data_IF_964632633119
#
_entry.id   IF_964632633119
#
_cell.length_a   1.000
_cell.length_b   1.000
_cell.length_c   1.000
_cell.angle_alpha   90.00
_cell.angle_beta   90.00
_cell.angle_gamma   90.00
#
_symmetry.space_group_name_H-M   'P 1'
#
loop_
_entity.id
_entity.type
_entity.pdbx_description
1 polymer ?
#
# COMPACT_ATOMS: atom_id res chain seq x y z
N UNK A 1 -18.30 16.94 -15.76
CA UNK A 1 -19.10 16.39 -15.12
C UNK A 1 -17.73 16.00 -14.17
N UNK A 2 -16.82 14.91 -13.68
CA UNK A 2 -16.52 14.66 -12.93
C UNK A 2 -14.85 15.05 -12.49
N UNK A 3 -14.37 15.79 -13.83
CA UNK A 3 -13.06 16.32 -13.72
C UNK A 3 -12.91 17.60 -13.12
N UNK A 4 -14.06 18.25 -12.32
CA UNK A 4 -14.18 18.90 -11.23
C UNK A 4 -14.06 18.65 -10.08
N UNK A 5 -14.50 17.47 -9.94
CA UNK A 5 -14.70 16.62 -8.53
C UNK A 5 -13.25 16.50 -7.86
N UNK A 6 -12.97 16.51 -6.09
CA UNK A 6 -11.91 16.19 -5.82
C UNK A 6 -12.16 15.04 -4.98
N UNK A 7 -10.81 14.52 -4.66
CA UNK A 7 -10.80 12.76 -4.07
C UNK A 7 -9.89 12.99 -2.80
N UNK A 8 -9.55 12.20 -2.34
CA UNK A 8 -8.32 12.17 -1.51
C UNK A 8 -7.27 11.21 -2.22
N UNK A 9 -6.01 11.45 -2.52
CA UNK A 9 -5.31 10.61 -3.25
C UNK A 9 -4.59 9.65 -1.83
N UNK A 10 -4.32 8.15 -2.38
CA UNK A 10 -3.41 7.67 -1.33
C UNK A 10 -3.03 6.68 -2.46
N UNK A 11 -1.79 5.94 -1.97
CA UNK A 11 -1.16 4.69 -2.32
C UNK A 11 -0.57 3.53 -1.32
N UNK A 12 -0.74 2.36 -1.85
CA UNK A 12 -0.43 1.35 -0.94
C UNK A 12 0.42 0.81 -1.16
N UNK A 13 1.23 -0.35 -0.65
CA UNK A 13 2.28 -1.34 -1.11
C UNK A 13 2.21 -2.82 -0.85
N UNK A 14 1.80 -3.91 -1.88
CA UNK A 14 1.73 -4.60 -1.81
C UNK A 14 3.48 -5.66 -1.41
N UNK A 15 3.86 -5.91 -0.51
CA UNK A 15 5.36 -6.63 -0.31
C UNK A 15 4.93 -8.00 0.22
N UNK A 16 5.52 -8.77 -0.60
CA UNK A 16 5.65 -10.08 0.10
C UNK A 16 6.94 -10.47 0.36
N UNK A 17 6.94 -11.60 1.15
CA UNK A 17 8.48 -12.62 1.44
C UNK A 17 8.16 -13.92 0.87
N UNK A 18 9.29 -14.33 0.78
CA UNK A 18 9.48 -15.51 0.35
C UNK A 18 8.59 -16.82 0.19
N UNK A 19 7.84 -16.75 1.43
CA UNK A 19 6.57 -17.48 1.72
C UNK A 19 5.40 -17.02 1.21
N UNK A 20 5.38 -15.94 0.52
CA UNK A 20 4.04 -15.37 0.18
C UNK A 20 3.32 -14.81 1.04
N UNK A 21 3.94 -14.61 2.25
CA UNK A 21 3.25 -13.34 2.93
C UNK A 21 3.04 -12.04 3.10
N UNK A 22 2.42 -11.78 3.29
CA UNK A 22 2.37 -9.85 3.38
C UNK A 22 3.09 -8.84 4.27
N UNK A 23 3.37 -8.07 3.76
CA UNK A 23 3.95 -7.02 5.39
C UNK A 23 2.89 -6.32 5.57
N UNK A 24 2.45 -6.28 7.19
CA UNK A 24 1.49 -5.46 7.42
C UNK A 24 2.40 -4.29 8.33
N UNK A 25 1.90 -3.30 8.68
CA UNK A 25 2.44 -2.17 10.28
C UNK A 25 1.81 -1.95 10.98
N UNK A 26 1.44 -2.10 11.97
CA UNK A 26 0.08 -1.58 13.10
C UNK A 26 0.62 -0.19 13.39
N UNK A 27 -0.72 0.48 12.80
CA UNK A 27 -0.48 2.15 13.63
C UNK A 27 -0.55 2.37 14.85
N UNK A 28 0.06 3.08 15.64
CA UNK A 28 0.23 4.30 16.56
C UNK A 28 -0.83 4.73 16.88
N UNK A 29 -1.55 5.38 16.12
CA UNK A 29 -2.59 6.33 16.09
C UNK A 29 -4.39 5.45 15.37
N UNK A 30 -5.17 6.52 15.40
CA UNK A 30 -6.28 5.96 15.07
C UNK A 30 -6.81 4.84 16.15
N UNK A 31 -7.25 4.04 15.74
CA UNK A 31 -7.76 2.39 15.48
C UNK A 31 -6.50 1.82 15.95
N UNK A 32 -5.71 1.98 15.60
CA UNK A 32 -4.19 1.58 15.97
C UNK A 32 -4.45 -0.29 15.47
N UNK A 33 -4.88 -0.36 13.97
CA UNK A 33 -5.10 -1.33 13.56
C UNK A 33 -4.27 -1.66 12.60
N UNK A 34 -3.94 -2.97 11.77
CA UNK A 34 -3.19 -3.51 10.81
C UNK A 34 -3.09 -2.70 9.79
N UNK A 35 -2.21 -2.44 8.66
CA UNK A 35 -2.70 -1.62 7.51
C UNK A 35 -1.51 -2.11 6.84
N UNK A 36 -1.62 -1.76 5.25
CA UNK A 36 -0.64 -2.03 4.02
C UNK A 36 0.35 -0.66 4.44
N UNK A 37 1.94 -0.93 3.85
CA UNK A 37 2.57 0.25 4.18
C UNK A 37 2.03 1.09 3.15
N UNK A 38 2.06 2.86 2.96
CA UNK A 38 1.52 3.30 2.26
C UNK A 38 1.14 4.83 3.09
N UNK A 39 0.19 5.70 2.23
CA UNK A 39 -0.25 6.57 3.07
C UNK A 39 -0.59 7.43 1.51
N UNK A 40 -0.55 8.94 1.70
CA UNK A 40 -1.26 10.39 0.74
C UNK A 40 -0.49 10.52 -0.17
N UNK A 41 -0.29 11.35 -1.13
CA UNK A 41 0.21 11.37 -2.42
C UNK A 41 0.53 13.09 -1.93
N UNK A 42 1.35 13.38 -1.87
CA UNK A 42 1.50 15.05 -1.55
C UNK A 42 1.94 15.60 -3.01
N UNK A 43 1.18 16.94 -3.05
CA UNK A 43 0.69 18.26 -3.83
C UNK A 43 2.50 18.31 -4.63
N UNK A 44 2.59 18.29 -6.61
CA UNK A 44 3.34 17.93 -6.91
C UNK A 44 4.38 16.80 -7.16
N UNK A 45 3.28 15.29 -5.97
CA UNK A 45 4.20 14.69 -6.10
C UNK A 45 3.71 13.20 -7.30
N UNK A 46 4.64 12.26 -7.99
CA UNK A 46 3.77 11.19 -9.01
C UNK A 46 3.17 10.40 -7.85
N UNK A 47 2.33 9.57 -8.53
CA UNK A 47 1.89 8.55 -7.37
C UNK A 47 3.10 7.05 -7.04
N UNK A 48 4.04 7.28 -8.03
CA UNK A 48 5.36 6.41 -8.35
C UNK A 48 6.14 7.15 -6.73
N UNK A 49 6.80 8.48 -7.23
CA UNK A 49 7.25 8.99 -5.83
C UNK A 49 6.57 9.03 -4.52
N UNK A 50 5.27 8.64 -4.17
CA UNK A 50 4.79 9.30 -3.07
C UNK A 50 4.82 7.54 -2.48
N UNK A 51 4.61 6.56 -3.44
CA UNK A 51 4.82 5.21 -2.61
C UNK A 51 6.47 4.69 -2.00
N UNK A 52 7.53 5.42 -2.85
CA UNK A 52 8.94 5.37 -2.59
C UNK A 52 8.97 5.83 -1.05
N UNK A 53 8.54 7.22 -1.27
CA UNK A 53 9.05 8.01 0.09
C UNK A 53 8.19 7.35 0.84
N UNK A 54 6.57 6.77 1.18
CA UNK A 54 6.22 6.30 2.08
C UNK A 54 6.74 5.08 2.83
N UNK A 55 7.34 4.66 2.01
CA UNK A 55 7.94 3.02 2.27
C UNK A 55 9.22 3.93 3.04
N UNK A 56 9.88 4.43 2.68
CA UNK A 56 11.33 5.00 3.44
C UNK A 56 11.11 5.46 4.44
N UNK A 57 10.07 6.21 4.35
CA UNK A 57 9.17 6.99 5.88
C UNK A 57 9.10 5.88 7.01
N UNK A 58 7.75 4.94 6.52
CA UNK A 58 7.41 3.82 7.51
C UNK A 58 8.24 2.15 7.61
N UNK A 59 9.46 2.09 6.40
CA UNK A 59 10.36 1.30 6.81
C UNK A 59 11.79 1.09 6.94
N UNK A 60 12.61 2.40 6.80
CA UNK A 60 13.45 3.01 6.44
C UNK A 60 14.56 2.20 5.64
N UNK A 61 14.04 1.62 4.40
CA UNK A 61 14.65 1.33 3.58
C UNK A 61 13.75 1.92 2.00
N UNK A 62 15.08 1.51 0.81
CA UNK A 62 14.55 2.08 -0.02
C UNK A 62 13.71 0.85 -1.12
N UNK A 63 12.85 1.20 -1.41
CA UNK A 63 12.46 0.01 -2.65
C UNK A 63 12.72 -0.32 -3.63
N UNK A 64 13.01 -1.50 -4.32
CA UNK A 64 13.84 -2.23 -5.26
C UNK A 64 13.20 -1.53 -6.70
N UNK A 65 11.53 -1.76 -6.39
CA UNK A 65 10.82 -1.70 -7.28
C UNK A 65 9.54 -1.30 -7.10
N UNK A 66 8.14 -0.81 -7.87
CA UNK A 66 7.00 -0.56 -7.70
C UNK A 66 6.28 -0.48 -8.85
N UNK A 67 5.29 -1.52 -9.38
CA UNK A 67 4.56 -1.70 -10.24
C UNK A 67 2.84 -1.41 -10.09
N UNK A 68 2.47 -0.39 -10.80
CA UNK A 68 0.56 -0.35 -9.88
C UNK A 68 0.17 -1.79 -11.12
N UNK A 69 -0.48 -1.88 -9.84
CA UNK A 69 -1.31 -3.09 -10.48
C UNK A 69 -2.91 -3.05 -10.10
N UNK A 70 -3.17 -1.65 -9.90
CA UNK A 70 -4.48 -1.49 -9.34
C UNK A 70 -5.00 -0.13 -9.07
N UNK A 71 -6.10 0.68 -9.10
CA UNK A 71 -6.61 1.58 -8.65
C UNK A 71 -7.98 1.72 -8.57
N UNK A 72 -8.38 2.13 -6.95
CA UNK A 72 -9.34 1.54 -5.92
C UNK A 72 -10.15 2.95 -5.66
N UNK A 73 -11.39 2.66 -6.06
CA UNK A 73 -12.09 4.13 -5.43
C UNK A 73 -13.03 3.32 -3.80
N UNK A 74 -12.52 4.33 -2.44
CA UNK A 74 -13.35 3.93 -1.68
C UNK A 74 -14.42 5.21 -1.17
N UNK A 75 -15.68 4.68 -1.10
CA UNK A 75 -16.72 5.75 -1.25
C UNK A 75 -17.00 6.55 0.15
N UNK A 76 -15.94 5.41 1.65
CA UNK A 76 -16.97 6.16 2.71
C UNK A 76 -15.86 7.23 3.15
N UNK A 77 -14.58 7.25 2.35
CA UNK A 77 -13.67 8.43 2.36
C UNK A 77 -13.25 9.32 1.10
N UNK A 78 -14.33 8.79 0.20
CA UNK A 78 -14.25 9.66 -0.99
C UNK A 78 -12.52 9.35 -1.35
N UNK A 79 -12.01 8.68 -1.98
CA UNK A 79 -10.47 8.07 -1.93
C UNK A 79 -10.29 7.38 -3.31
N UNK A 80 -9.40 8.07 -4.39
CA UNK A 80 -8.77 7.05 -5.30
C UNK A 80 -7.41 6.43 -4.67
N UNK A 81 -6.80 5.34 -4.85
CA UNK A 81 -5.72 4.50 -3.98
C UNK A 81 -5.02 3.59 -5.30
N UNK A 82 -4.10 3.96 -5.22
CA UNK A 82 -3.00 3.22 -6.21
C UNK A 82 -2.56 2.04 -5.07
N UNK A 83 -2.49 0.90 -5.76
CA UNK A 83 -2.03 -0.22 -4.60
C UNK A 83 -0.87 -0.40 -5.91
N UNK A 84 0.28 -0.48 -5.19
CA UNK A 84 1.61 -0.95 -5.90
C UNK A 84 2.26 -2.25 -5.39
N UNK A 85 2.47 -3.58 -6.51
CA UNK A 85 3.04 -4.54 -6.00
C UNK A 85 4.75 -3.97 -6.01
N UNK A 86 5.37 -4.29 -5.16
CA UNK A 86 6.94 -3.61 -4.43
C UNK A 86 7.80 -4.70 -3.72
N UNK A 87 8.88 -4.79 -4.04
CA UNK A 87 10.22 -5.34 -3.45
C UNK A 87 11.20 -4.78 -2.85
N UNK A 88 11.37 -5.35 -1.79
CA UNK A 88 12.57 -4.67 -0.27
C UNK A 88 13.66 -5.34 -0.48
N UNK A 89 15.04 -4.90 -0.41
CA UNK A 89 16.39 -5.44 -0.18
C UNK A 89 16.17 -6.27 1.27
N UNK A 90 16.21 -7.70 0.06
CA UNK A 90 16.42 -8.98 1.49
C UNK A 90 17.46 -8.76 2.89
N UNK A 91 18.03 -7.99 2.69
CA UNK A 91 19.46 -8.53 3.19
C UNK A 91 19.24 -6.58 4.13
N UNK A 92 18.58 -5.49 4.08
CA UNK A 92 17.94 -4.77 4.78
C UNK A 92 17.22 -4.93 5.94
N UNK A 93 17.36 -4.18 7.08
CA UNK A 93 16.45 -4.37 8.32
C UNK A 93 14.78 -3.17 7.84
N UNK A 94 14.48 -3.60 8.36
CA UNK A 94 12.82 -2.97 8.80
C UNK A 94 12.99 -2.18 9.75
N UNK A 95 13.34 -0.72 9.84
CA UNK A 95 13.27 0.61 10.91
C UNK A 95 11.84 1.40 10.77
N UNK A 96 11.05 0.89 11.70
CA UNK A 96 10.12 1.99 11.66
C UNK A 96 9.98 3.02 12.53
N UNK A 97 9.56 3.80 11.93
CA UNK A 97 8.92 4.85 11.85
C UNK A 97 7.88 4.78 13.79
N UNK A 98 7.52 6.56 13.96
CA UNK A 98 7.35 6.39 15.27
C UNK A 98 5.23 6.34 15.25
N UNK A 99 4.91 6.56 13.40
CA UNK A 99 3.58 6.29 13.29
C UNK A 99 3.19 4.89 13.21
N UNK A 100 4.13 3.87 13.25
CA UNK A 100 4.14 2.05 13.40
C UNK A 100 4.66 1.28 14.66
N UNK A 101 4.17 0.88 15.60
CA UNK A 101 5.25 0.38 16.63
C UNK A 101 5.12 -1.50 15.91
N UNK A 102 4.96 -1.95 15.17
CA UNK A 102 5.15 -3.32 14.79
C UNK A 102 4.64 -3.80 13.59
N UNK A 103 5.66 -4.30 13.02
CA UNK A 103 5.07 -5.10 11.88
C UNK A 103 5.19 -6.59 11.75
N UNK A 104 4.19 -7.25 10.62
CA UNK A 104 4.24 -8.69 10.97
C UNK A 104 4.21 -9.04 9.38
N UNK A 105 4.38 -10.50 8.80
CA UNK A 105 4.19 -11.03 7.75
C UNK A 105 2.76 -12.18 7.73
N UNK A 106 1.82 -11.50 7.18
CA UNK A 106 0.48 -11.75 7.14
C UNK A 106 -0.23 -12.92 6.09
N UNK A 107 -0.68 -14.12 6.17
CA UNK A 107 -1.50 -14.84 5.18
C UNK A 107 -2.61 -13.71 4.65
N UNK A 108 -2.42 -13.90 3.48
CA UNK A 108 -3.85 -13.54 2.56
C UNK A 108 -5.39 -13.59 3.37
N UNK A 109 -5.38 -14.53 4.04
CA UNK A 109 -6.76 -15.03 4.69
C UNK A 109 -6.45 -13.66 6.06
N UNK A 110 -6.28 -13.40 6.62
CA UNK A 110 -5.82 -12.15 7.58
C UNK A 110 -6.22 -11.18 7.67
N UNK A 111 -6.43 -11.06 6.00
CA UNK A 111 -6.73 -9.23 5.43
C UNK A 111 -8.11 -9.59 5.40
N UNK A 112 -8.78 -8.05 5.93
CA UNK A 112 -10.26 -7.81 5.36
C UNK A 112 -10.78 -7.55 4.39
N UNK A 113 -11.87 -8.13 3.71
CA UNK A 113 -12.17 -8.42 2.39
C UNK A 113 -11.36 -7.45 1.05
N UNK A 114 -11.97 -6.00 1.46
CA UNK A 114 -11.36 -5.30 0.35
C UNK A 114 -9.92 -5.20 0.38
N UNK A 115 -9.12 -5.36 1.69
CA UNK A 115 -7.61 -5.46 1.62
C UNK A 115 -7.09 -6.71 0.53
N UNK A 116 -8.02 -7.67 0.99
CA UNK A 116 -7.70 -8.99 0.46
C UNK A 116 -7.50 -8.89 -1.47
N UNK A 117 -9.05 -8.31 -1.83
CA UNK A 117 -9.16 -8.36 -3.22
C UNK A 117 -7.80 -7.29 -3.81
N UNK A 118 -7.88 -5.96 -2.81
CA UNK A 118 -6.59 -5.39 -3.63
C UNK A 118 -5.13 -6.22 -3.59
N UNK A 119 -4.88 -7.27 -2.42
CA UNK A 119 -3.95 -8.03 -2.54
C UNK A 119 -3.58 -8.85 -3.75
N UNK A 120 -4.85 -10.08 -3.77
CA UNK A 120 -5.21 -10.71 -5.04
C UNK A 120 -5.50 -10.49 -5.84
N UNK A 121 -5.40 -9.21 -6.99
CA UNK A 121 -5.16 -8.22 -7.40
C UNK A 121 -3.56 -8.02 -8.26
N UNK A 122 -3.31 -7.50 -6.84
CA UNK A 122 -1.50 -7.27 -7.11
C UNK A 122 -0.78 -8.38 -7.48
N UNK A 123 -1.29 -9.42 -6.76
CA UNK A 123 -0.31 -11.22 -6.80
C UNK A 123 -0.80 -11.50 -8.20
N UNK A 124 -2.20 -11.26 -8.83
CA UNK A 124 -2.01 -11.98 -9.91
C UNK A 124 -1.68 -11.06 -11.12
N UNK A 125 -1.08 -10.06 -10.82
CA UNK A 125 -0.52 -9.04 -12.06
C UNK A 125 -0.45 -9.14 -13.18
N UNK A 126 -0.21 -9.56 -14.12
CA UNK A 126 0.29 -9.52 -15.57
C UNK A 126 0.52 -8.51 -16.40
N UNK A 127 0.06 -7.34 -16.16
CA UNK A 127 0.22 -6.30 -17.56
C UNK A 127 -0.98 -5.53 -17.19
N UNK A 128 -2.10 -6.02 -16.70
CA UNK A 128 -3.24 -5.41 -16.67
C UNK A 128 -4.13 -4.95 -15.22
N UNK A 129 -3.96 -3.21 -15.51
CA UNK A 129 -4.11 -2.71 -14.20
C UNK A 129 -5.33 -2.88 -13.96
N UNK A 130 -5.73 -3.09 -12.64
CA UNK A 130 -7.24 -3.71 -12.13
C UNK A 130 -8.01 -2.35 -11.41
N UNK A 131 -9.30 -2.10 -11.52
CA UNK A 131 -9.75 -1.49 -11.17
C UNK A 131 -11.03 -1.83 -10.20
N UNK A 132 -11.45 -1.21 -8.89
CA UNK A 132 -12.86 -1.44 -8.55
C UNK A 132 -13.37 -0.81 -7.27
N UNK A 133 -14.32 -0.50 -7.36
CA UNK A 133 -14.92 0.64 -6.47
C UNK A 133 -15.71 -0.19 -5.03
N UNK A 134 -15.66 0.40 -4.23
CA UNK A 134 -15.86 0.12 -2.56
C UNK A 134 -17.07 0.86 -1.68
#
# INVERSE_FOLDING_TARGET
MGFHDTYRFGVHAIISNADGKLLLLKRTYGNKGWSLPGGGVDPGETIHEAIFRECREELGLTLQDAVLTGFYYHSHINAQVGIFRCSIPSHEEIILSSEHSEYKWAELSELGEVQRLRAQDALAYQGEVKSRAF
#
